data_IF_271731484323
#
_entry.id   IF_271731484323
#
_cell.length_a   1.000
_cell.length_b   1.000
_cell.length_c   1.000
_cell.angle_alpha   90.00
_cell.angle_beta   90.00
_cell.angle_gamma   90.00
#
_symmetry.space_group_name_H-M   'P 1'
#
loop_
_entity.id
_entity.type
_entity.pdbx_description
1 polymer ?
#
# COMPACT_ATOMS: atom_id res chain seq x y z
N UNK A 1 -11.45 0.61 9.49
CA UNK A 1 -12.16 1.67 9.45
C UNK A 1 -11.87 2.13 7.51
N UNK A 2 -13.06 2.02 7.38
CA UNK A 2 -13.18 1.55 5.87
C UNK A 2 -13.56 3.26 5.16
N UNK A 3 -12.57 3.66 5.04
CA UNK A 3 -12.78 5.06 4.37
C UNK A 3 -12.98 5.37 2.88
N UNK A 4 -14.52 5.11 2.70
CA UNK A 4 -14.94 5.12 1.21
C UNK A 4 -14.67 6.51 1.35
N UNK A 5 -13.80 6.97 0.09
CA UNK A 5 -13.81 8.13 -0.51
C UNK A 5 -13.73 7.73 -1.85
N UNK A 6 -13.77 8.71 -2.73
CA UNK A 6 -13.55 8.58 -4.32
C UNK A 6 -13.16 7.05 -4.86
N UNK A 7 -13.98 6.17 -4.27
CA UNK A 7 -13.61 5.05 -4.94
C UNK A 7 -12.12 3.90 -4.43
N UNK A 8 -11.94 4.25 -3.29
CA UNK A 8 -11.04 3.94 -2.79
C UNK A 8 -11.27 3.20 -1.34
N UNK A 9 -11.15 2.29 -1.25
CA UNK A 9 -10.66 1.40 0.33
C UNK A 9 -9.35 1.20 1.26
N UNK A 10 -9.62 2.01 2.30
CA UNK A 10 -8.41 1.61 3.47
C UNK A 10 -8.96 0.70 4.02
N UNK A 11 -7.55 -0.31 3.79
CA UNK A 11 -7.52 -1.88 4.91
C UNK A 11 -6.20 -2.38 5.50
N UNK A 12 -5.99 -3.10 6.58
CA UNK A 12 -4.83 -3.30 7.00
C UNK A 12 -4.02 -4.50 6.98
N UNK A 13 -2.87 -4.63 6.62
CA UNK A 13 -2.15 -5.72 6.20
C UNK A 13 -0.61 -5.60 7.18
N UNK A 14 -0.26 -7.00 7.16
CA UNK A 14 0.90 -7.49 8.26
C UNK A 14 1.86 -7.04 7.40
N UNK A 15 2.90 -6.92 8.33
CA UNK A 15 4.01 -6.60 8.10
C UNK A 15 4.98 -7.99 8.08
N UNK A 16 5.80 -8.35 6.70
CA UNK A 16 6.59 -9.57 6.39
C UNK A 16 7.63 -9.30 7.38
N UNK A 17 8.10 -10.40 7.49
CA UNK A 17 9.28 -9.66 8.67
C UNK A 17 10.34 -11.59 8.62
N UNK A 18 11.71 -11.55 8.32
CA UNK A 18 12.50 -12.08 8.63
C UNK A 18 13.65 -12.09 9.59
N UNK A 19 13.55 -12.81 10.68
CA UNK A 19 14.48 -12.46 11.91
C UNK A 19 15.00 -13.47 12.16
N UNK A 20 16.18 -13.71 12.07
CA UNK A 20 17.35 -14.30 12.80
C UNK A 20 17.46 -14.47 14.30
N UNK A 21 17.36 -15.87 14.51
CA UNK A 21 17.72 -15.85 15.77
C UNK A 21 18.96 -16.83 16.52
N UNK A 22 20.11 -16.86 15.66
CA UNK A 22 21.41 -17.55 15.75
C UNK A 22 22.14 -17.30 15.37
N UNK A 23 21.93 -16.05 14.04
CA UNK A 23 23.15 -15.96 13.05
C UNK A 23 22.51 -16.96 11.89
N UNK A 24 22.02 -17.80 12.18
CA UNK A 24 21.91 -19.18 10.94
C UNK A 24 20.10 -19.85 10.73
N UNK A 25 19.77 -19.59 11.80
CA UNK A 25 18.44 -20.11 11.97
C UNK A 25 17.22 -18.83 11.69
N UNK A 26 16.30 -18.67 10.75
CA UNK A 26 15.53 -17.73 10.56
C UNK A 26 13.91 -17.94 10.57
N UNK A 27 13.23 -17.09 10.96
CA UNK A 27 12.00 -16.87 11.75
C UNK A 27 11.43 -16.43 10.08
N UNK A 28 10.87 -16.78 9.44
CA UNK A 28 10.40 -16.08 8.25
C UNK A 28 9.05 -15.92 8.34
N UNK A 29 8.33 -14.87 8.44
CA UNK A 29 7.08 -14.22 7.87
C UNK A 29 6.35 -13.48 6.56
N UNK A 30 6.01 -14.34 5.73
CA UNK A 30 5.47 -13.69 4.42
C UNK A 30 4.10 -13.26 4.47
N UNK A 31 3.83 -11.82 3.95
CA UNK A 31 2.38 -11.43 4.03
C UNK A 31 1.98 -11.92 2.88
N UNK A 32 1.14 -12.72 2.21
CA UNK A 32 0.39 -12.25 1.14
C UNK A 32 -1.16 -12.03 0.50
N UNK A 33 -1.54 -11.33 -0.45
CA UNK A 33 -2.73 -10.72 -0.32
C UNK A 33 -2.94 -11.48 -1.41
N UNK A 34 -4.19 -12.04 -1.27
CA UNK A 34 -5.19 -12.31 -2.64
C UNK A 34 -6.00 -11.73 -2.21
N UNK A 35 -6.83 -10.68 -3.80
CA UNK A 35 -8.01 -10.30 -3.90
C UNK A 35 -8.64 -10.93 -5.43
N UNK A 36 -9.53 -11.58 -5.14
CA UNK A 36 -10.16 -11.78 -6.73
C UNK A 36 -9.94 -11.63 -7.67
N UNK A 37 -9.13 -12.05 -8.85
CA UNK A 37 -8.90 -11.52 -10.45
C UNK A 37 -10.01 -10.90 -10.96
N UNK A 38 -11.10 -11.34 -11.17
CA UNK A 38 -12.22 -10.56 -11.65
C UNK A 38 -13.34 -10.15 -10.74
N UNK A 39 -12.53 -9.80 -8.91
CA UNK A 39 -13.12 -9.26 -8.16
C UNK A 39 -13.20 -7.18 -8.12
N UNK A 40 -14.30 -6.85 -7.51
CA UNK A 40 -14.11 -5.04 -7.77
C UNK A 40 -12.79 -4.39 -7.10
N UNK A 41 -11.97 -5.12 -6.27
CA UNK A 41 -10.81 -4.56 -5.65
C UNK A 41 -9.31 -5.04 -6.36
N UNK A 42 -8.55 -4.09 -6.62
CA UNK A 42 -7.41 -4.13 -6.98
C UNK A 42 -6.42 -2.90 -5.60
N UNK A 43 -5.07 -3.35 -6.11
CA UNK A 43 -3.65 -2.44 -5.25
C UNK A 43 -3.61 -1.11 -5.65
N UNK A 44 -4.05 -0.47 -5.10
CA UNK A 44 -3.64 1.04 -5.55
C UNK A 44 -2.04 1.00 -5.81
N UNK A 45 -2.00 1.13 -7.07
CA UNK A 45 -0.70 1.89 -7.62
C UNK A 45 0.09 2.81 -7.20
N UNK A 46 -1.17 4.02 -6.98
CA UNK A 46 -0.86 5.35 -6.73
C UNK A 46 -0.78 5.42 -5.37
N UNK A 47 -1.30 4.70 -4.95
CA UNK A 47 -1.86 5.25 -3.37
C UNK A 47 -0.52 4.23 -2.28
N UNK A 48 -0.02 3.30 -2.45
CA UNK A 48 0.55 2.14 -2.15
C UNK A 48 2.16 2.12 -2.74
N UNK A 49 2.90 1.87 -1.81
CA UNK A 49 4.49 1.28 -2.27
C UNK A 49 4.61 0.40 -1.28
N UNK A 50 5.80 -0.32 -1.68
CA UNK A 50 6.80 -1.26 -1.14
C UNK A 50 7.94 -0.84 0.04
N UNK A 51 7.60 -0.58 0.80
CA UNK A 51 8.70 -0.70 2.02
C UNK A 51 9.60 -1.65 2.58
N UNK A 52 11.10 -1.40 2.19
CA UNK A 52 11.91 -2.86 3.22
C UNK A 52 12.89 -1.83 4.46
N UNK A 53 13.02 -2.51 5.40
CA UNK A 53 13.64 -2.16 6.59
C UNK A 53 14.50 -2.95 7.20
N UNK A 54 15.70 -2.69 7.28
CA UNK A 54 16.86 -3.35 8.15
C UNK A 54 18.06 -3.15 7.40
N UNK A 55 18.94 -3.64 7.81
CA UNK A 55 20.58 -3.80 7.64
C UNK A 55 20.62 -4.09 5.63
N UNK A 56 20.22 -5.80 5.77
CA UNK A 56 20.73 -5.94 4.31
C UNK A 56 19.34 -6.32 3.95
N UNK A 57 18.44 -5.91 3.34
CA UNK A 57 16.88 -6.18 3.06
C UNK A 57 17.38 -6.15 1.78
N UNK A 58 16.47 -7.20 0.68
CA UNK A 58 16.37 -7.45 -0.55
C UNK A 58 15.20 -8.01 -0.44
N UNK A 59 14.10 -7.41 -0.67
CA UNK A 59 12.40 -7.20 -0.38
C UNK A 59 12.11 -6.96 -2.12
N UNK A 60 11.31 -7.92 -2.70
CA UNK A 60 10.51 -8.61 -3.65
C UNK A 60 9.35 -8.38 -3.68
N UNK A 61 8.69 -8.17 -4.27
CA UNK A 61 7.02 -8.59 -3.75
C UNK A 61 6.47 -9.93 -5.47
N UNK A 62 5.70 -10.87 -5.62
CA UNK A 62 5.71 -12.10 -6.26
C UNK A 62 4.15 -11.59 -6.52
N UNK A 63 3.59 -12.56 -7.88
CA UNK A 63 1.88 -12.77 -7.54
C UNK A 63 1.86 -14.10 -6.96
N UNK A 64 0.90 -13.76 -6.03
CA UNK A 64 0.85 -15.33 -4.89
C UNK A 64 -0.02 -16.02 -5.52
N UNK A 65 -0.24 -16.51 -6.68
CA UNK A 65 -0.63 -17.31 -7.31
C UNK A 65 0.04 -18.15 -8.48
N UNK A 66 0.80 -17.19 -8.90
CA UNK A 66 2.41 -18.01 -10.00
C UNK A 66 3.38 -18.02 -9.52
N UNK A 67 3.94 -17.15 -7.97
CA UNK A 67 5.17 -17.14 -8.20
C UNK A 67 5.91 -16.32 -8.47
N UNK A 68 5.78 -15.44 -10.22
CA UNK A 68 6.02 -14.77 -10.70
C UNK A 68 6.25 -13.47 -9.64
N UNK A 69 8.18 -13.46 -9.53
CA UNK A 69 8.49 -12.09 -9.23
C UNK A 69 8.03 -10.93 -10.40
N UNK A 70 7.50 -9.57 -9.61
CA UNK A 70 8.12 -8.64 -10.35
C UNK A 70 9.45 -7.76 -10.08
N UNK A 71 9.40 -7.04 -11.09
CA UNK A 71 10.79 -6.63 -11.50
C UNK A 71 11.20 -5.44 -10.50
N UNK A 72 10.56 -5.25 -9.42
CA UNK A 72 10.49 -4.15 -8.49
C UNK A 72 11.11 -4.61 -7.32
N UNK A 73 12.42 -4.20 -7.25
CA UNK A 73 13.01 -4.75 -5.78
C UNK A 73 13.10 -3.41 -5.16
N UNK A 74 13.28 -4.01 -3.63
CA UNK A 74 13.76 -2.86 -2.37
C UNK A 74 15.12 -3.21 -1.68
N UNK A 75 15.74 -2.65 -1.89
CA UNK A 75 17.48 -2.77 -1.48
C UNK A 75 17.80 -2.24 -0.24
N UNK A 76 17.90 -2.43 0.60
CA UNK A 76 18.95 -1.92 2.05
C UNK A 76 20.00 -2.22 2.51
N UNK A 77 21.05 -1.26 2.44
CA UNK A 77 22.26 -1.99 3.18
C UNK A 77 22.71 -1.12 3.77
N UNK A 78 22.68 -1.28 4.68
CA UNK A 78 23.17 -0.63 5.99
C UNK A 78 24.90 -1.33 6.68
N UNK A 79 25.88 -0.67 6.04
CA UNK A 79 27.02 -0.31 7.09
C UNK A 79 27.43 -0.34 7.73
N UNK A 80 26.83 0.68 8.90
CA UNK A 80 26.70 1.06 10.53
C UNK A 80 25.60 2.36 10.69
N UNK A 81 24.33 2.54 11.95
CA UNK A 81 23.45 2.80 11.73
C UNK A 81 23.80 4.66 11.56
N UNK A 82 25.31 5.01 12.17
CA UNK A 82 25.15 5.75 12.18
C UNK A 82 25.02 7.00 10.58
N UNK A 83 25.02 6.35 9.98
CA UNK A 83 24.66 6.16 8.26
C UNK A 83 23.23 6.21 8.02
N UNK A 84 22.38 5.68 8.82
CA UNK A 84 21.04 6.09 8.44
C UNK A 84 20.57 6.97 8.79
N UNK A 85 19.35 7.52 8.46
CA UNK A 85 18.35 9.01 8.81
C UNK A 85 17.28 8.26 8.99
N UNK A 86 16.43 9.14 10.40
CA UNK A 86 15.09 9.04 10.10
C UNK A 86 14.52 9.91 9.05
N UNK A 87 13.14 9.20 8.38
CA UNK A 87 12.70 9.64 7.45
C UNK A 87 12.86 9.54 6.14
N UNK A 88 14.44 9.14 6.28
CA UNK A 88 14.67 8.47 4.33
C UNK A 88 14.02 7.37 4.60
N UNK A 89 13.26 7.17 3.21
CA UNK A 89 12.91 5.59 3.09
C UNK A 89 12.49 6.51 1.48
N UNK A 90 13.50 7.12 0.37
CA UNK A 90 13.26 7.26 -0.27
C UNK A 90 12.88 7.03 -1.66
N UNK A 91 14.18 5.91 -1.93
CA UNK A 91 14.43 5.19 -2.94
C UNK A 91 14.67 3.88 -3.06
N UNK A 92 14.98 3.59 -4.60
CA UNK A 92 14.90 1.75 -4.09
C UNK A 92 15.64 0.93 -3.68
N UNK A 93 17.24 1.84 -3.37
CA UNK A 93 18.22 1.82 -2.49
C UNK A 93 18.10 2.74 -1.32
N UNK A 94 18.49 1.97 -0.26
CA UNK A 94 18.60 2.95 0.65
C UNK A 94 19.51 2.33 2.07
N UNK A 95 19.70 3.65 3.03
CA UNK A 95 20.56 2.94 4.38
C UNK A 95 19.76 2.79 5.20
N UNK A 96 19.97 1.77 5.56
CA UNK A 96 18.17 0.96 6.74
C UNK A 96 16.87 0.78 6.38
N UNK A 97 16.66 1.68 5.11
CA UNK A 97 15.00 1.72 4.68
C UNK A 97 15.14 1.85 3.24
N UNK A 98 14.41 1.11 2.45
CA UNK A 98 13.96 1.66 0.93
C UNK A 98 12.73 1.68 0.65
N UNK A 99 12.46 2.22 -0.62
CA UNK A 99 10.89 2.38 -1.12
C UNK A 99 10.51 2.17 -2.37
N UNK A 100 10.01 1.49 -2.93
CA UNK A 100 9.71 1.33 -4.34
C UNK A 100 8.02 1.09 -5.25
N UNK A 101 7.84 1.79 -5.81
CA UNK A 101 6.34 1.87 -6.35
C UNK A 101 6.00 0.62 -7.12
N UNK A 102 4.60 0.40 -6.99
CA UNK A 102 4.01 -0.75 -7.35
C UNK A 102 4.08 -0.61 -8.96
N UNK A 103 3.73 -1.39 -9.60
CA UNK A 103 3.35 -1.66 -10.91
C UNK A 103 1.49 -1.61 -11.07
N UNK A 104 0.93 -0.89 -11.93
CA UNK A 104 -1.14 -1.18 -11.84
C UNK A 104 -1.02 -2.47 -11.79
N UNK A 105 -2.34 -2.02 -11.84
CA UNK A 105 -3.31 -3.67 -11.80
C UNK A 105 -2.76 -4.87 -11.29
N UNK A 106 -2.04 -4.94 -10.10
CA UNK A 106 -1.93 -5.79 -9.26
C UNK A 106 -3.37 -6.20 -8.40
N UNK A 107 -3.64 -7.62 -8.82
CA UNK A 107 -4.77 -8.40 -7.55
C UNK A 107 -4.40 -9.06 -6.34
N UNK A 108 -2.78 -9.75 -6.59
CA UNK A 108 -2.38 -10.66 -5.90
C UNK A 108 -0.84 -10.39 -5.63
N UNK A 109 -0.25 -10.10 -4.22
CA UNK A 109 1.02 -9.79 -4.31
C UNK A 109 1.38 -10.60 -2.63
N UNK A 110 2.60 -11.00 -3.20
CA UNK A 110 3.69 -11.95 -1.93
C UNK A 110 4.61 -11.54 -1.94
N UNK A 111 5.05 -10.74 -0.84
CA UNK A 111 6.37 -10.03 -0.09
C UNK A 111 7.02 -10.64 0.48
N UNK A 112 8.53 -11.12 -0.69
CA UNK A 112 9.37 -12.25 -0.04
C UNK A 112 10.25 -11.42 -0.16
N UNK A 113 11.52 -12.15 0.85
CA UNK A 113 12.57 -11.74 0.89
C UNK A 113 13.53 -12.59 0.18
N UNK A 114 15.17 -12.09 -0.36
CA UNK A 114 15.85 -12.78 -0.53
C UNK A 114 16.30 -12.55 0.26
N UNK A 115 16.95 -14.22 0.90
CA UNK A 115 17.99 -14.57 2.11
C UNK A 115 19.24 -13.81 1.67
N UNK A 116 19.90 -12.95 2.73
CA UNK A 116 21.18 -12.46 3.16
C UNK A 116 21.74 -12.98 4.37
N UNK A 117 22.68 -13.31 4.00
CA UNK A 117 23.76 -13.64 5.65
C UNK A 117 23.50 -12.50 6.49
N UNK A 118 23.40 -12.02 7.77
CA UNK A 118 22.76 -11.39 8.59
C UNK A 118 24.10 -11.08 9.53
N UNK A 119 25.10 -10.88 9.21
CA UNK A 119 26.18 -11.03 9.92
C UNK A 119 26.30 -10.43 11.63
N UNK A 120 25.40 -9.16 11.60
CA UNK A 120 24.91 -8.29 12.39
C UNK A 120 23.81 -8.80 13.76
N UNK A 121 23.32 -9.68 13.65
CA UNK A 121 22.24 -10.08 14.00
C UNK A 121 21.94 -10.09 15.09
N UNK A 122 23.00 -9.93 15.65
CA UNK A 122 22.94 -9.66 17.46
C UNK A 122 22.07 -8.55 17.63
N UNK A 123 22.69 -6.98 16.62
CA UNK A 123 21.93 -6.13 16.98
C UNK A 123 20.69 -5.94 16.41
N UNK A 124 20.55 -6.54 14.93
CA UNK A 124 19.91 -5.91 14.40
C UNK A 124 19.20 -7.32 13.48
N UNK A 125 18.45 -7.82 14.47
CA UNK A 125 17.78 -9.75 14.06
C UNK A 125 16.95 -9.98 12.92
N UNK A 126 16.29 -8.58 12.67
CA UNK A 126 15.22 -8.70 11.88
C UNK A 126 15.41 -7.89 10.82
N UNK A 127 14.44 -8.41 9.30
CA UNK A 127 14.56 -7.90 8.20
C UNK A 127 12.89 -7.38 8.46
N UNK A 128 12.59 -6.13 7.66
CA UNK A 128 11.43 -6.09 7.47
C UNK A 128 10.54 -5.82 6.02
N UNK A 129 9.70 -6.34 5.27
CA UNK A 129 9.16 -5.61 4.31
C UNK A 129 7.62 -5.31 4.23
N UNK A 130 6.89 -4.45 4.17
CA UNK A 130 5.48 -4.27 3.82
C UNK A 130 4.97 -3.55 2.48
N UNK A 131 3.93 -3.83 2.34
CA UNK A 131 3.24 -2.45 1.38
C UNK A 131 2.31 -1.71 2.27
N UNK A 132 2.62 -0.45 1.61
CA UNK A 132 1.76 0.45 3.13
C UNK A 132 1.36 1.44 1.86
N UNK A 133 0.32 2.41 2.17
CA UNK A 133 0.42 3.62 2.14
C UNK A 133 1.53 4.16 1.93
N UNK A 134 1.38 5.10 0.77
CA UNK A 134 2.19 6.21 0.64
C UNK A 134 2.49 7.08 1.52
N UNK A 135 3.58 7.77 2.08
CA UNK A 135 3.44 8.69 3.07
C UNK A 135 3.21 8.51 4.38
N UNK A 136 2.73 7.18 4.57
CA UNK A 136 2.31 6.99 6.13
C UNK A 136 3.22 6.10 6.59
N UNK A 137 4.39 5.51 6.14
CA UNK A 137 5.32 4.83 7.04
C UNK A 137 6.28 6.27 7.50
N UNK A 138 7.40 6.41 8.38
CA UNK A 138 8.04 7.41 8.50
C UNK A 138 9.16 6.23 9.25
N UNK A 139 9.95 6.43 8.51
CA UNK A 139 11.78 5.48 8.87
C UNK A 139 12.07 6.35 10.50
N UNK A 140 12.31 5.24 11.34
CA UNK A 140 13.15 5.19 12.64
C UNK A 140 14.45 4.41 12.34
N UNK A 141 15.53 5.17 12.69
CA UNK A 141 16.62 3.84 12.93
C UNK A 141 16.56 3.29 14.09
N UNK A 142 15.61 3.46 15.15
CA UNK A 142 14.63 2.75 16.21
C UNK A 142 14.24 1.14 15.68
N UNK A 143 13.87 1.20 14.26
CA UNK A 143 12.90 0.23 13.79
C UNK A 143 13.67 -0.75 13.60
N UNK A 144 15.08 -0.11 13.34
CA UNK A 144 16.18 -1.21 12.88
C UNK A 144 16.53 -2.60 14.18
N UNK A 145 16.25 -2.30 15.25
CA UNK A 145 17.10 -2.42 16.67
C UNK A 145 15.55 -4.04 17.22
N UNK A 146 15.79 -4.70 17.69
CA UNK A 146 14.65 -5.51 18.38
C UNK A 146 13.99 -6.82 17.87
N UNK A 147 13.63 -7.26 18.45
CA UNK A 147 12.98 -8.90 17.82
C UNK A 147 11.34 -8.70 17.38
N UNK A 148 11.36 -8.73 16.28
CA UNK A 148 9.96 -8.69 16.05
C UNK A 148 9.25 -6.67 16.42
N UNK A 149 10.10 -6.05 15.86
CA UNK A 149 9.73 -4.61 16.94
C UNK A 149 8.76 -4.21 15.79
N UNK A 150 9.11 -3.88 14.65
CA UNK A 150 8.07 -3.35 13.85
C UNK A 150 6.32 -4.15 13.82
N UNK A 151 6.20 -5.40 13.77
CA UNK A 151 4.93 -6.22 14.00
C UNK A 151 4.40 -5.98 15.48
N UNK A 152 4.96 -5.12 16.56
CA UNK A 152 4.79 -5.22 18.01
C UNK A 152 4.44 -3.79 17.38
N UNK A 153 5.45 -2.82 17.24
CA UNK A 153 4.85 -1.48 16.65
C UNK A 153 3.33 -0.96 16.25
N UNK A 154 3.10 -2.09 15.17
CA UNK A 154 1.99 -1.97 14.66
C UNK A 154 1.32 -3.10 14.70
N UNK A 155 0.56 -3.48 15.80
CA UNK A 155 -0.01 -5.07 15.97
C UNK A 155 -1.34 -5.00 15.42
N UNK A 156 -1.88 -4.17 14.61
CA UNK A 156 -2.90 -3.83 13.62
C UNK A 156 -2.80 -3.86 12.12
N UNK A 157 -1.20 -4.03 11.75
CA UNK A 157 -0.93 -3.93 10.59
C UNK A 157 -0.71 -2.80 9.63
N UNK A 158 -0.23 -2.27 8.90
CA UNK A 158 -0.52 -1.26 8.41
C UNK A 158 -1.10 -0.61 7.36
N UNK A 159 -1.71 1.10 6.98
CA UNK A 159 -2.83 0.82 6.11
C UNK A 159 -1.81 0.41 4.60
N UNK A 160 -3.46 0.10 4.34
CA UNK A 160 -3.31 -0.20 2.38
C UNK A 160 -4.70 0.08 1.89
N UNK A 161 -3.95 0.75 1.01
CA UNK A 161 -5.07 1.19 -0.05
C UNK A 161 -5.78 0.47 -1.15
N UNK A 162 -6.78 0.10 -1.97
CA UNK A 162 -7.82 -0.71 -2.75
C UNK A 162 -8.29 -0.12 -3.42
N UNK A 163 -8.25 0.30 -4.67
CA UNK A 163 -8.79 1.21 -5.66
C UNK A 163 -10.09 0.28 -5.85
N UNK A 164 -11.67 0.34 -5.89
CA UNK A 164 -12.79 -0.21 -6.29
C UNK A 164 -13.12 0.15 -7.98
N UNK A 165 -13.38 -0.77 -8.62
CA UNK A 165 -14.15 -0.77 -9.95
C UNK A 165 -15.07 -1.57 -9.83
N UNK A 166 -16.42 -1.18 -10.72
CA UNK A 166 -17.22 -2.39 -11.36
C UNK A 166 -16.83 -2.87 -12.43
N UNK A 167 -16.49 -3.95 -12.55
CA UNK A 167 -15.52 -4.72 -13.48
C UNK A 167 -16.52 -5.14 -14.75
N UNK A 168 -17.62 -5.25 -14.86
CA UNK A 168 -18.91 -5.25 -15.87
C UNK A 168 -19.00 -4.35 -16.34
N UNK A 169 -18.77 -4.05 -17.80
CA UNK A 169 -19.01 -3.34 -18.68
C UNK A 169 -17.95 -1.94 -18.61
N UNK A 170 -18.16 -1.05 -19.50
CA UNK A 170 -17.70 0.54 -19.09
C UNK A 170 -18.27 1.59 -18.91
N UNK A 171 -17.99 2.95 -18.71
CA UNK A 171 -19.13 3.76 -18.75
C UNK A 171 -19.98 4.18 -20.05
N UNK A 172 -20.91 4.26 -19.81
CA UNK A 172 -22.31 4.17 -20.80
C UNK A 172 -21.80 5.84 -21.51
N UNK A 173 -22.30 5.77 -22.85
CA UNK A 173 -21.92 6.91 -23.53
C UNK A 173 -22.93 7.75 -23.54
N UNK A 174 -24.34 7.47 -23.16
CA UNK A 174 -25.52 8.15 -23.20
C UNK A 174 -26.77 7.27 -22.22
N UNK A 175 -27.34 7.59 -21.49
CA UNK A 175 -28.03 7.26 -20.81
C UNK A 175 -28.50 5.96 -20.21
N UNK A 176 -27.28 4.69 -20.55
CA UNK A 176 -27.30 3.51 -19.83
C UNK A 176 -27.84 3.47 -18.59
N UNK A 177 -28.28 1.65 -17.76
CA UNK A 177 -28.23 1.68 -16.74
C UNK A 177 -26.79 1.59 -16.40
N UNK A 178 -26.59 2.24 -15.21
CA UNK A 178 -25.03 2.16 -14.47
C UNK A 178 -25.19 2.16 -13.39
N UNK A 179 -24.21 1.91 -12.28
CA UNK A 179 -24.18 2.15 -11.13
C UNK A 179 -24.03 3.28 -10.51
N UNK A 180 -23.44 4.18 -11.54
CA UNK A 180 -23.48 5.90 -10.76
C UNK A 180 -24.93 6.29 -10.82
N UNK A 181 -26.01 6.31 -9.50
CA UNK A 181 -26.77 6.67 -9.28
C UNK A 181 -27.23 8.31 -8.65
N UNK A 182 -25.90 8.52 -8.39
CA UNK A 182 -26.21 10.28 -7.40
C UNK A 182 -25.93 11.26 -8.95
N UNK A 183 -26.69 12.07 -8.43
CA UNK A 183 -26.95 13.98 -9.36
C UNK A 183 -25.29 13.90 -8.84
N UNK A 184 -24.63 14.99 -9.72
CA UNK A 184 -23.64 15.76 -9.94
C UNK A 184 -22.22 14.27 -9.58
N UNK A 185 -22.59 13.28 -10.46
CA UNK A 185 -21.45 12.40 -10.89
C UNK A 185 -20.85 12.67 -12.11
N UNK A 186 -19.75 11.69 -11.85
CA UNK A 186 -19.24 11.53 -13.42
C UNK A 186 -18.63 9.86 -13.33
N UNK A 187 -18.47 9.63 -14.29
CA UNK A 187 -18.29 8.14 -14.60
C UNK A 187 -16.88 8.25 -15.28
N UNK A 188 -15.86 6.84 -14.55
CA UNK A 188 -14.60 7.32 -15.40
C UNK A 188 -14.19 5.91 -15.29
N UNK A 189 -13.46 5.40 -16.47
CA UNK A 189 -13.14 4.01 -17.40
C UNK A 189 -11.98 3.66 -16.12
N UNK A 190 -12.11 2.74 -15.31
CA UNK A 190 -11.15 1.99 -14.90
C UNK A 190 -9.95 1.93 -15.75
N UNK A 191 -8.20 2.27 -15.01
CA UNK A 191 -7.29 1.88 -15.79
C UNK A 191 -7.35 0.25 -16.16
N UNK A 192 -6.63 0.24 -17.15
CA UNK A 192 -6.74 -1.51 -17.64
C UNK A 192 -7.85 -2.04 -18.51
N UNK A 193 -8.78 -1.52 -18.57
CA UNK A 193 -10.41 -1.44 -19.59
C UNK A 193 -10.79 -2.43 -18.52
N UNK A 194 -10.49 -2.68 -17.52
CA UNK A 194 -11.58 -3.46 -16.74
C UNK A 194 -12.37 -2.90 -15.71
N UNK A 195 -14.04 -2.21 -16.20
CA UNK A 195 -14.76 -1.53 -15.70
C UNK A 195 -14.51 -0.26 -15.77
N UNK A 196 -15.18 0.10 -14.44
CA UNK A 196 -15.31 1.53 -14.42
C UNK A 196 -16.01 1.74 -13.25
N UNK A 197 -15.93 3.26 -12.29
CA UNK A 197 -15.98 3.65 -10.94
C UNK A 197 -16.58 4.94 -11.20
N UNK A 198 -17.30 5.35 -10.44
CA UNK A 198 -18.28 6.32 -9.80
C UNK A 198 -17.28 7.68 -9.16
N UNK A 199 -17.21 8.58 -9.50
CA UNK A 199 -16.68 9.72 -8.64
C UNK A 199 -18.23 10.77 -8.49
N UNK A 200 -17.81 11.44 -7.64
CA UNK A 200 -18.53 12.81 -7.02
C UNK A 200 -18.24 13.90 -8.30
N UNK A 201 -18.61 15.00 -9.06
CA UNK A 201 -17.91 15.88 -9.65
C UNK A 201 -17.41 16.96 -8.61
N UNK A 202 -16.78 17.76 -8.96
CA UNK A 202 -15.50 18.54 -8.32
C UNK A 202 -17.07 19.55 -7.88
N UNK A 203 -16.24 19.94 -6.21
CA UNK A 203 -17.53 20.78 -5.87
C UNK A 203 -18.32 19.58 -5.00
N UNK A 204 -18.24 18.98 -5.02
CA UNK A 204 -19.45 17.40 -4.35
C UNK A 204 -18.31 16.48 -3.85
N UNK A 205 -19.10 15.93 -2.51
CA UNK A 205 -18.32 14.87 -1.75
C UNK A 205 -19.37 14.17 -1.34
N UNK A 206 -19.73 12.97 -1.06
CA UNK A 206 -20.04 11.50 -1.11
C UNK A 206 -19.90 10.36 -1.59
N UNK A 207 -21.14 9.75 -1.60
CA UNK A 207 -21.43 8.44 -2.61
C UNK A 207 -22.13 8.13 -3.63
N UNK A 208 -21.32 8.33 -4.74
CA UNK A 208 -21.66 8.25 -6.53
C UNK A 208 -22.62 7.55 -6.66
N UNK A 209 -22.29 5.89 -5.77
CA UNK A 209 -23.27 4.70 -6.05
C UNK A 209 -25.00 4.67 -5.31
N UNK A 210 -24.99 5.77 -4.64
CA UNK A 210 -26.44 5.79 -3.77
C UNK A 210 -27.33 6.98 -4.34
N UNK A 211 -28.83 7.40 -4.58
CA UNK A 211 -29.34 8.70 -5.24
C UNK A 211 -28.91 9.78 -4.24
N UNK A 212 -28.42 10.93 -5.00
CA UNK A 212 -28.32 12.03 -4.00
C UNK A 212 -27.20 11.96 -3.04
N UNK A 213 -26.38 10.84 -3.27
CA UNK A 213 -25.27 10.69 -2.66
C UNK A 213 -24.27 11.80 -2.86
N UNK A 214 -23.88 12.33 -4.18
CA UNK A 214 -23.28 13.50 -4.67
C UNK A 214 -23.72 14.87 -3.09
N UNK A 215 -23.08 15.62 -2.93
CA UNK A 215 -23.52 16.72 -1.43
C UNK A 215 -22.50 17.72 -2.21
N UNK A 216 -22.83 19.31 -2.33
CA UNK A 216 -22.31 20.28 -2.46
C UNK A 216 -21.54 20.28 -1.74
N UNK A 217 -19.75 20.70 -1.29
CA UNK A 217 -18.98 21.03 -0.44
C UNK A 217 -19.62 22.29 0.59
N UNK A 218 -20.29 22.49 1.23
CA UNK A 218 -20.26 23.68 2.42
C UNK A 218 -18.67 24.64 2.56
N UNK A 219 -18.40 25.44 2.34
CA UNK A 219 -17.44 26.04 2.02
C UNK A 219 -18.25 27.31 3.37
N UNK A 220 -17.92 26.96 4.75
CA UNK A 220 -18.11 27.93 6.06
C UNK A 220 -17.35 28.74 5.69
N UNK A 221 -17.70 29.59 4.89
CA UNK A 221 -16.76 31.30 5.23
C UNK A 221 -16.98 31.35 6.11
N UNK A 222 -15.92 31.75 7.51
CA UNK A 222 -15.79 32.26 8.68
C UNK A 222 -16.01 33.74 8.67
N UNK A 223 -16.76 34.42 8.22
CA UNK A 223 -16.77 35.69 9.11
C UNK A 223 -16.51 36.25 10.17
N UNK A 224 -15.20 36.44 10.41
CA UNK A 224 -14.77 37.47 11.09
C UNK A 224 -15.01 38.40 11.37
N UNK A 225 -16.50 38.59 12.06
CA UNK A 225 -16.74 40.08 12.48
C UNK A 225 -15.66 40.63 13.47
N UNK A 226 -15.21 41.89 13.07
CA UNK A 226 -13.88 42.76 13.43
C UNK A 226 -14.85 43.56 14.54
#
# INVERSE_FOLDING_TARGET
>A
DVLVNQSKVRVYAAISSDCSTNGTNHVLFEQSIKLQPSGPFTLSANENTLVGVGQNVVATFADSFTGEEYSNICLSFLSSVSKARNGSCEDATGLGCCQQTLPPGINTTLVRFQHKNNSKWETYPCSYAMLVQKSWYNFSTEDLYGHLGLPKKYNRGVPLVLDFAIRNGSCPQENGSHACVSGNRTCVNAGNDQGYKCNCMEGYDGNPYIVNGCQGMHTTTLHSSN
#
